data_IF_346076591127
#
_entry.id   IF_346076591127
#
_cell.length_a   1.000
_cell.length_b   1.000
_cell.length_c   1.000
_cell.angle_alpha   90.00
_cell.angle_beta   90.00
_cell.angle_gamma   90.00
#
_symmetry.space_group_name_H-M   'P 1'
#
loop_
_entity.id
_entity.type
_entity.pdbx_description
1 polymer ?
#
# COMPACT_ATOMS: atom_id res chain seq x y z
N UNK A 1 -10.50 -4.60 -10.10
CA UNK A 1 -10.58 -4.08 -9.30
C UNK A 1 -9.38 -3.47 -8.61
N UNK A 2 -8.93 -2.03 -8.25
CA UNK A 2 -8.64 -1.14 -8.18
C UNK A 2 -7.74 -1.69 -6.37
N UNK A 3 -6.37 -1.97 -6.22
CA UNK A 3 -6.09 -1.76 -4.68
C UNK A 3 -4.89 -1.26 -4.76
N UNK A 4 -4.39 -0.74 -3.08
CA UNK A 4 -3.02 -0.14 -2.62
C UNK A 4 -2.43 -1.43 -2.06
N UNK A 5 -1.49 -1.62 -2.44
CA UNK A 5 -0.55 -2.60 -1.73
C UNK A 5 0.59 -1.39 -0.88
N UNK A 6 0.76 -2.08 0.17
CA UNK A 6 1.73 -1.13 0.64
C UNK A 6 2.80 -1.91 1.37
N UNK A 7 4.38 -1.05 1.45
CA UNK A 7 5.66 -2.08 1.23
C UNK A 7 6.44 -0.96 2.48
N UNK A 8 7.55 -1.93 3.22
CA UNK A 8 8.21 -1.14 3.99
C UNK A 8 9.64 -1.74 3.39
N UNK A 9 10.88 -1.02 3.16
CA UNK A 9 11.97 -1.62 2.93
C UNK A 9 12.25 -2.19 4.50
N UNK A 10 12.70 -3.18 4.70
CA UNK A 10 13.30 -4.28 5.74
C UNK A 10 15.03 -3.66 5.74
N UNK A 11 15.45 -4.36 7.25
CA UNK A 11 16.86 -3.87 7.29
C UNK A 11 17.44 -4.75 6.26
N UNK A 12 17.02 -5.58 5.91
CA UNK A 12 17.27 -7.39 4.92
C UNK A 12 17.54 -6.56 3.44
N UNK A 13 17.09 -5.21 3.53
CA UNK A 13 16.70 -4.76 2.17
C UNK A 13 15.65 -4.83 1.24
N UNK A 14 14.92 -6.12 1.50
CA UNK A 14 13.80 -6.05 1.12
C UNK A 14 12.38 -5.97 1.70
N UNK A 15 11.51 -5.63 0.15
CA UNK A 15 10.24 -5.24 0.66
C UNK A 15 9.24 -6.21 0.80
N UNK A 16 8.50 -5.57 2.43
CA UNK A 16 7.95 -6.42 2.85
C UNK A 16 6.77 -5.85 2.53
N UNK A 17 5.43 -6.86 2.29
CA UNK A 17 4.22 -5.78 1.82
C UNK A 17 3.54 -6.14 3.70
N UNK A 18 3.10 -5.11 3.95
CA UNK A 18 2.42 -4.81 4.70
C UNK A 18 1.15 -5.09 4.96
N UNK A 19 0.01 -4.04 4.10
CA UNK A 19 -0.83 -3.89 4.01
C UNK A 19 -1.26 -3.83 2.50
N UNK A 20 -2.85 -4.18 2.20
CA UNK A 20 -3.65 -3.90 1.12
C UNK A 20 -4.87 -3.57 1.54
N UNK A 21 -5.19 -1.96 0.90
CA UNK A 21 -6.26 -1.45 0.84
C UNK A 21 -7.16 -1.55 -0.45
N UNK A 22 -8.02 -2.04 -0.53
CA UNK A 22 -8.83 -2.47 -1.39
C UNK A 22 -9.45 -1.43 -1.91
N UNK A 23 -9.78 -0.18 -3.14
CA UNK A 23 -10.40 0.64 -3.23
C UNK A 23 -11.76 0.53 -3.57
N UNK A 24 -12.45 1.16 -2.86
CA UNK A 24 -13.98 0.30 -2.62
C UNK A 24 -14.74 1.89 -3.10
N UNK A 25 -14.41 3.05 -3.02
CA UNK A 25 -14.42 4.33 -3.77
C UNK A 25 -15.07 4.43 -4.98
N UNK A 26 -16.53 4.88 -5.17
CA UNK A 26 -17.24 5.24 -6.37
C UNK A 26 -16.12 6.10 -7.06
N UNK A 27 -15.15 7.00 -6.71
CA UNK A 27 -14.64 8.02 -7.33
C UNK A 27 -13.03 7.90 -6.85
N UNK A 28 -12.55 7.25 -7.61
CA UNK A 28 -10.92 6.92 -6.83
C UNK A 28 -10.25 8.12 -7.28
N UNK A 29 -10.67 9.23 -7.55
CA UNK A 29 -9.57 10.25 -8.13
C UNK A 29 -9.50 11.26 -7.08
N UNK A 30 -10.33 11.24 -6.29
CA UNK A 30 -10.89 11.72 -5.08
C UNK A 30 -9.26 11.53 -3.89
N UNK A 31 -8.54 10.45 -3.70
CA UNK A 31 -7.95 9.94 -3.04
C UNK A 31 -6.52 10.42 -3.40
N UNK A 32 -5.76 11.23 -2.69
CA UNK A 32 -4.22 11.40 -2.83
C UNK A 32 -3.21 10.89 -2.09
N UNK A 33 -2.15 10.71 -3.06
CA UNK A 33 -1.11 9.63 -2.02
C UNK A 33 -0.53 10.27 -0.49
N UNK A 34 -0.77 11.57 -0.12
CA UNK A 34 -0.76 11.48 1.09
C UNK A 34 -1.75 10.65 1.72
N UNK A 35 -2.93 11.02 1.67
CA UNK A 35 -3.97 9.91 2.05
C UNK A 35 -3.65 8.53 2.36
N UNK A 36 -3.56 7.89 1.11
CA UNK A 36 -3.16 6.48 0.93
C UNK A 36 -2.03 6.41 1.99
N UNK A 37 -0.80 7.64 1.94
CA UNK A 37 -0.06 6.81 2.73
C UNK A 37 0.05 7.79 4.10
N UNK A 38 -0.80 8.69 4.90
CA UNK A 38 -1.70 8.15 5.80
C UNK A 38 -2.49 7.46 6.40
N UNK A 39 -3.09 7.04 5.85
CA UNK A 39 -3.84 5.18 6.48
C UNK A 39 -2.57 4.43 6.34
N UNK A 40 -1.54 4.40 5.74
CA UNK A 40 -0.32 3.19 5.78
C UNK A 40 0.27 3.62 7.21
N UNK A 41 0.53 4.83 7.53
CA UNK A 41 0.76 5.26 9.09
C UNK A 41 -0.02 4.66 10.14
N UNK A 42 -1.19 4.69 10.01
CA UNK A 42 -2.48 4.35 11.18
C UNK A 42 -2.68 2.67 11.21
N UNK A 43 -2.37 1.93 10.28
CA UNK A 43 -2.17 0.99 10.14
C UNK A 43 -1.11 -0.08 10.74
N UNK A 44 0.48 0.46 10.83
CA UNK A 44 1.40 0.08 11.31
C UNK A 44 1.93 0.77 12.66
N UNK A 45 1.67 1.72 13.00
CA UNK A 45 1.71 2.26 14.38
C UNK A 45 3.31 3.28 13.90
N UNK A 46 3.38 3.23 15.22
CA UNK A 46 5.23 4.12 15.52
C UNK A 46 6.20 2.55 15.10
N UNK A 47 5.75 1.51 15.19
CA UNK A 47 6.64 0.50 15.91
C UNK A 47 7.67 0.26 14.04
N UNK A 48 7.02 0.65 12.89
CA UNK A 48 8.11 0.46 12.04
C UNK A 48 9.06 1.68 11.98
N UNK A 49 10.08 1.60 11.97
CA UNK A 49 11.59 2.83 11.99
C UNK A 49 11.09 2.90 10.45
N UNK A 50 10.04 3.90 10.24
CA UNK A 50 9.57 4.72 8.49
C UNK A 50 10.53 5.07 7.69
N UNK A 51 12.01 4.59 7.43
CA UNK A 51 12.71 4.99 6.81
C UNK A 51 12.15 5.21 5.18
N UNK A 52 11.14 3.99 5.30
CA UNK A 52 10.72 4.30 3.60
C UNK A 52 9.50 3.32 3.36
N UNK A 53 8.16 3.88 3.95
CA UNK A 53 7.10 3.37 3.32
C UNK A 53 6.73 4.08 2.03
N UNK A 54 6.31 2.88 1.01
CA UNK A 54 5.55 3.48 -0.15
C UNK A 54 4.01 2.64 -0.73
N UNK A 55 3.45 2.46 -1.70
CA UNK A 55 2.38 1.88 -1.96
C UNK A 55 2.46 2.03 -3.47
N UNK A 56 1.68 1.14 -4.10
CA UNK A 56 1.56 1.19 -5.31
C UNK A 56 0.33 0.80 -5.62
N UNK A 57 -0.06 1.24 -6.53
CA UNK A 57 -1.37 0.43 -7.46
C UNK A 57 -1.64 -0.35 -7.96
N UNK A 58 -2.63 -1.16 -7.87
CA UNK A 58 -2.57 -2.68 -8.47
C UNK A 58 -4.09 -2.83 -9.34
N UNK A 59 -4.39 -3.30 -10.17
CA UNK A 59 -5.66 -4.08 -11.02
C UNK A 59 -5.64 -5.48 -10.71
N UNK A 60 -7.00 -5.78 -10.27
CA UNK A 60 -7.00 -7.24 -9.16
C UNK A 60 -6.67 -7.79 -10.81
N UNK A 61 -6.68 -7.48 -12.40
CA UNK A 61 -6.47 -8.73 -13.04
C UNK A 61 -5.04 -9.42 -13.31
N UNK A 62 -4.16 -8.42 -12.78
CA UNK A 62 -2.63 -8.10 -12.34
C UNK A 62 -2.32 -9.03 -11.01
N UNK A 63 -2.92 -9.49 -10.54
CA UNK A 63 -2.86 -10.03 -9.38
C UNK A 63 -3.17 -11.61 -9.73
N UNK A 64 -3.87 -12.26 -10.53
CA UNK A 64 -4.18 -13.68 -11.34
C UNK A 64 -3.24 -13.75 -12.01
N UNK A 65 -2.12 -13.07 -12.27
CA UNK A 65 -1.33 -13.66 -13.62
C UNK A 65 0.10 -13.85 -12.43
N UNK A 66 0.28 -13.90 -11.51
CA UNK A 66 1.60 -14.30 -10.14
C UNK A 66 1.05 -15.48 -9.71
N UNK A 67 0.47 -16.23 -10.01
CA UNK A 67 -0.11 -17.59 -9.66
C UNK A 67 0.40 -19.06 -10.36
#
# INVERSE_FOLDING_TARGET
>A
MLAYQFYCMGEDGKDHLIAILPERRRNPERITDGSILNWAREVIGDGCHVRSIYFVQVNHRAMESRS
#
